data_IF_505797007433
#
_entry.id   IF_505797007433
#
_cell.length_a   1.000
_cell.length_b   1.000
_cell.length_c   1.000
_cell.angle_alpha   90.00
_cell.angle_beta   90.00
_cell.angle_gamma   90.00
#
_symmetry.space_group_name_H-M   'P 1'
#
loop_
_entity.id
_entity.type
_entity.pdbx_description
1 polymer ?
#
# COMPACT_ATOMS: atom_id res chain seq x y z
N UNK A 1 22.01 2.58 -11.68
CA UNK A 1 20.70 2.72 -12.39
C UNK A 1 20.94 1.38 -13.02
N UNK A 2 20.42 0.31 -12.36
CA UNK A 2 20.46 -0.97 -13.09
C UNK A 2 18.30 -1.10 -12.97
N UNK A 3 18.40 -1.45 -14.18
CA UNK A 3 16.98 -2.57 -14.36
C UNK A 3 16.79 -3.44 -13.39
N UNK A 4 15.95 -2.73 -12.00
CA UNK A 4 15.48 -4.26 -10.98
C UNK A 4 14.53 -4.02 -12.07
N UNK A 5 14.27 -5.53 -11.59
CA UNK A 5 12.93 -6.16 -12.12
C UNK A 5 12.01 -5.68 -11.31
N UNK A 6 11.51 -4.49 -11.59
CA UNK A 6 10.53 -3.66 -10.60
C UNK A 6 9.44 -4.60 -10.71
N UNK A 7 8.61 -5.03 -9.68
CA UNK A 7 7.32 -5.45 -9.19
C UNK A 7 6.11 -4.93 -9.77
N UNK A 8 5.93 -3.21 -10.30
CA UNK A 8 5.00 -2.57 -10.48
C UNK A 8 4.73 -2.92 -11.66
N UNK A 9 5.75 -2.68 -12.64
CA UNK A 9 5.93 -2.98 -14.00
C UNK A 9 5.85 -4.29 -14.44
N UNK A 10 6.16 -5.26 -13.98
CA UNK A 10 5.82 -6.57 -14.13
C UNK A 10 4.16 -7.20 -13.61
N UNK A 11 3.64 -6.16 -13.01
CA UNK A 11 2.37 -6.32 -12.33
C UNK A 11 1.28 -5.12 -13.72
N UNK A 12 1.94 -4.49 -14.43
CA UNK A 12 1.39 -3.85 -15.25
C UNK A 12 0.97 -4.40 -16.32
N UNK A 13 1.99 -4.83 -16.73
CA UNK A 13 2.11 -6.12 -17.88
C UNK A 13 1.26 -6.75 -18.03
N UNK A 14 0.94 -7.99 -16.99
CA UNK A 14 -0.06 -8.97 -16.71
C UNK A 14 -1.68 -8.49 -16.61
N UNK A 15 -1.85 -7.10 -15.91
CA UNK A 15 -2.65 -6.16 -16.33
C UNK A 15 -3.51 -5.89 -17.57
N UNK A 16 -2.25 -5.43 -18.54
CA UNK A 16 -2.49 -5.14 -19.54
C UNK A 16 -2.87 -5.96 -20.56
N UNK A 17 -2.08 -7.20 -20.33
CA UNK A 17 -2.44 -8.59 -21.06
C UNK A 17 -3.75 -8.98 -20.75
N UNK A 18 -4.38 -9.25 -19.76
CA UNK A 18 -5.33 -9.64 -19.05
C UNK A 18 -6.41 -8.76 -19.50
N UNK A 19 -6.17 -7.24 -19.62
CA UNK A 19 -7.78 -6.26 -20.50
C UNK A 19 -7.79 -6.64 -21.60
N UNK A 20 -6.61 -6.81 -22.39
CA UNK A 20 -7.01 -6.91 -24.03
C UNK A 20 -7.58 -8.19 -24.40
N UNK A 21 -7.05 -8.92 -23.42
CA UNK A 21 -7.89 -10.92 -23.31
C UNK A 21 -9.47 -10.42 -23.16
N UNK A 22 -9.83 -9.70 -22.04
CA UNK A 22 -11.42 -9.23 -21.84
C UNK A 22 -11.75 -8.76 -22.93
N UNK A 23 -10.95 -7.67 -23.75
CA UNK A 23 -11.64 -7.11 -25.01
C UNK A 23 -11.94 -5.91 -24.66
N UNK A 24 -11.09 -5.27 -23.12
CA UNK A 24 -11.15 -3.96 -22.81
C UNK A 24 -9.98 -2.76 -23.84
N UNK A 25 -10.37 -1.77 -24.07
CA UNK A 25 -9.32 -0.62 -24.71
C UNK A 25 -8.28 -0.13 -23.31
N UNK A 26 -7.13 -0.14 -23.76
CA UNK A 26 -6.22 1.03 -23.16
C UNK A 26 -6.64 1.80 -22.54
N UNK A 27 -7.97 2.59 -22.67
CA UNK A 27 -8.27 3.79 -21.76
C UNK A 27 -8.72 3.03 -20.09
N UNK A 28 -9.79 1.81 -20.19
CA UNK A 28 -9.28 0.69 -18.87
C UNK A 28 -7.68 0.57 -18.13
N UNK A 29 -6.94 0.04 -19.36
CA UNK A 29 -5.28 0.06 -18.65
C UNK A 29 -4.98 1.49 -18.02
N UNK A 30 -5.31 2.16 -18.56
CA UNK A 30 -4.84 3.58 -18.11
C UNK A 30 -5.19 4.38 -16.81
N UNK A 31 -6.57 3.49 -16.47
CA UNK A 31 -7.31 4.40 -14.90
C UNK A 31 -6.39 3.05 -14.14
N UNK A 32 -6.34 1.54 -14.45
CA UNK A 32 -5.79 0.70 -13.38
C UNK A 32 -4.50 0.30 -13.14
N UNK A 33 -3.59 0.96 -14.10
CA UNK A 33 -2.44 0.51 -13.82
C UNK A 33 -1.39 1.40 -12.50
N UNK A 34 -2.01 2.16 -12.42
CA UNK A 34 -1.89 3.21 -11.07
C UNK A 34 -2.45 3.07 -9.66
N UNK A 35 -2.60 3.52 -8.23
CA UNK A 35 -3.44 3.21 -7.78
C UNK A 35 -4.40 5.07 -7.44
N UNK A 36 -5.51 4.82 -7.22
CA UNK A 36 -6.26 5.83 -7.58
C UNK A 36 -6.00 6.82 -6.50
N UNK A 37 -5.34 6.66 -5.25
CA UNK A 37 -4.76 7.54 -4.03
C UNK A 37 -3.63 6.60 -3.66
N UNK A 38 -2.35 7.11 -3.34
CA UNK A 38 -0.89 7.39 -2.07
C UNK A 38 -0.77 8.20 -2.02
N UNK A 39 -0.77 7.87 -0.58
CA UNK A 39 -0.58 8.69 0.48
C UNK A 39 1.24 8.19 1.29
N UNK A 40 1.97 9.07 1.03
CA UNK A 40 3.50 9.10 1.64
C UNK A 40 3.43 10.05 3.07
N UNK A 41 3.73 9.31 4.24
CA UNK A 41 3.54 9.89 5.59
C UNK A 41 4.53 9.84 6.37
N UNK A 42 5.06 11.18 7.16
CA UNK A 42 6.13 11.15 8.45
C UNK A 42 5.52 10.96 9.84
N UNK A 43 6.18 9.94 10.40
CA UNK A 43 5.44 9.91 11.48
C UNK A 43 6.46 10.03 12.88
N UNK A 44 6.43 11.05 13.66
CA UNK A 44 7.10 11.01 14.15
C UNK A 44 6.46 10.28 15.66
N UNK A 45 8.16 9.52 16.36
CA UNK A 45 7.86 8.93 17.46
C UNK A 45 9.09 8.90 18.50
N UNK A 46 8.85 9.66 19.85
CA UNK A 46 9.49 9.07 20.46
C UNK A 46 9.87 7.81 21.09
N UNK A 47 11.44 7.60 21.34
CA UNK A 47 12.07 6.38 21.43
C UNK A 47 12.46 6.07 22.80
N UNK A 48 12.70 5.56 23.33
CA UNK A 48 12.78 4.87 24.70
C UNK A 48 13.59 5.62 25.51
N UNK A 49 15.17 5.91 24.90
CA UNK A 49 16.68 6.85 24.84
C UNK A 49 15.73 8.40 24.63
N UNK A 50 14.69 8.38 25.13
CA UNK A 50 14.19 9.71 25.08
C UNK A 50 14.24 10.22 23.52
N UNK A 51 14.59 9.93 22.43
CA UNK A 51 15.17 10.64 21.08
C UNK A 51 13.45 10.81 20.27
N UNK A 52 13.76 11.42 19.30
CA UNK A 52 12.89 11.35 18.65
C UNK A 52 12.93 10.90 17.00
N UNK A 53 12.46 10.15 16.64
CA UNK A 53 13.06 9.66 15.52
C UNK A 53 11.60 9.13 14.92
N UNK A 54 11.69 9.95 13.49
CA UNK A 54 11.01 10.44 12.02
C UNK A 54 10.32 9.18 11.44
N UNK A 55 9.85 8.24 11.27
CA UNK A 55 9.78 6.65 10.37
C UNK A 55 8.62 7.26 8.85
N UNK A 56 8.96 6.40 7.69
CA UNK A 56 7.95 6.88 6.86
C UNK A 56 7.29 6.28 6.51
N UNK A 57 5.89 6.07 6.36
CA UNK A 57 4.49 5.38 6.20
C UNK A 57 3.83 5.48 4.95
N UNK A 58 3.39 4.38 4.24
CA UNK A 58 2.87 4.71 3.24
C UNK A 58 1.58 4.04 3.18
N UNK A 59 0.12 4.62 2.58
CA UNK A 59 -0.99 3.71 2.13
C UNK A 59 -1.27 3.99 0.58
N UNK A 60 -1.67 3.03 -0.25
CA UNK A 60 -2.14 3.21 -1.38
C UNK A 60 -3.44 2.37 -1.35
N UNK A 61 -4.51 3.15 -2.00
CA UNK A 61 -5.82 2.72 -2.07
C UNK A 61 -6.18 2.55 -3.99
N UNK A 62 -5.84 1.11 -4.37
CA UNK A 62 -5.67 0.80 -5.86
C UNK A 62 -6.90 0.99 -6.96
N UNK A 63 -8.21 0.54 -6.27
CA UNK A 63 -9.18 0.63 -6.94
C UNK A 63 -10.31 0.94 -6.14
N UNK A 64 -11.58 1.38 -6.02
CA UNK A 64 -12.56 1.19 -4.88
C UNK A 64 -13.82 0.97 -5.43
N UNK A 65 -13.83 0.67 -7.24
CA UNK A 65 -15.11 0.66 -7.99
C UNK A 65 -16.31 -0.40 -7.40
N UNK A 66 -15.63 -1.65 -6.79
CA UNK A 66 -16.53 -2.71 -6.22
C UNK A 66 -16.68 -2.63 -4.85
N UNK A 67 -16.11 -1.88 -3.96
CA UNK A 67 -16.26 -1.08 -2.64
C UNK A 67 -15.04 -0.68 -1.92
N UNK A 68 -14.67 -0.58 -0.88
CA UNK A 68 -14.20 0.16 0.20
C UNK A 68 -12.26 -0.80 -0.03
N UNK A 69 -11.33 -0.04 0.03
CA UNK A 69 -9.86 -0.71 0.06
C UNK A 69 -9.43 -1.35 0.90
N UNK A 70 -9.31 -2.72 0.79
CA UNK A 70 -8.44 -3.73 2.09
C UNK A 70 -7.36 -4.09 1.27
N UNK A 71 -6.88 -4.27 2.39
CA UNK A 71 -4.73 -4.84 2.58
C UNK A 71 -4.18 -4.58 4.02
N UNK A 72 -3.53 -5.17 4.61
CA UNK A 72 -2.56 -5.15 5.29
C UNK A 72 -1.43 -4.12 5.26
N UNK A 73 -0.94 -4.10 6.37
CA UNK A 73 0.28 -2.83 6.54
C UNK A 73 1.36 -3.86 7.14
N UNK A 74 2.76 -3.42 6.43
CA UNK A 74 3.53 -4.27 6.79
C UNK A 74 4.51 -3.50 7.10
N UNK A 75 5.89 -3.67 8.39
CA UNK A 75 6.58 -2.98 9.00
C UNK A 75 8.13 -3.95 8.95
N UNK A 76 8.91 -3.33 7.87
CA UNK A 76 9.88 -3.83 7.73
C UNK A 76 10.98 -2.66 7.02
N UNK A 77 12.16 -2.84 6.73
CA UNK A 77 13.40 -2.26 6.75
C UNK A 77 13.13 -1.71 5.22
N UNK A 78 12.92 -2.58 4.51
CA UNK A 78 13.59 -2.67 2.94
C UNK A 78 11.29 -2.25 2.29
N UNK A 79 10.63 -1.57 2.94
CA UNK A 79 9.32 -1.01 2.29
C UNK A 79 9.93 -0.07 1.78
N UNK A 80 9.00 0.26 0.18
CA UNK A 80 9.44 0.71 -0.63
C UNK A 80 8.03 1.73 -1.31
N UNK A 81 8.14 2.56 -2.09
CA UNK A 81 6.83 2.70 -2.75
C UNK A 81 5.84 1.83 -3.68
N UNK A 82 7.08 1.46 -4.48
CA UNK A 82 6.88 0.21 -5.83
C UNK A 82 6.20 -0.71 -5.18
N UNK A 83 6.70 -1.38 -4.06
CA UNK A 83 5.72 -2.69 -3.70
C UNK A 83 4.90 -1.93 -3.10
N UNK A 84 4.95 -1.08 -2.23
CA UNK A 84 3.23 -0.73 -1.54
C UNK A 84 2.38 -0.41 -2.75
N UNK A 85 2.56 0.25 -3.68
CA UNK A 85 1.68 -0.29 -4.91
C UNK A 85 1.05 -1.21 -5.35
N UNK A 86 2.15 -1.81 -5.91
CA UNK A 86 2.25 -3.37 -7.10
C UNK A 86 0.91 -4.04 -5.56
N UNK A 87 1.67 -4.50 -4.42
CA UNK A 87 0.70 -4.96 -3.54
C UNK A 87 -0.71 -4.46 -3.59
N UNK A 88 -0.70 -3.37 -3.66
CA UNK A 88 -2.37 -3.01 -3.65
C UNK A 88 -3.21 -3.16 -4.88
N UNK A 89 -2.56 -3.35 -6.02
CA UNK A 89 -2.51 -4.26 -7.25
C UNK A 89 -3.33 -5.67 -7.81
N UNK A 90 -2.31 -6.37 -6.73
CA UNK A 90 -2.60 -7.62 -6.44
C UNK A 90 -3.92 -7.68 -4.96
N UNK A 91 -3.92 -6.55 -4.45
CA UNK A 91 -5.08 -6.92 -3.10
C UNK A 91 -6.07 -6.94 -4.29
N UNK A 92 -6.57 -6.07 -5.17
CA UNK A 92 -7.48 -5.42 -6.01
C UNK A 92 -7.94 -7.15 -6.69
N UNK A 93 -6.63 -7.44 -7.41
CA UNK A 93 -7.28 -9.15 -7.97
C UNK A 93 -7.20 -10.19 -7.36
N UNK A 94 -6.77 -10.07 -6.25
CA UNK A 94 -7.35 -11.46 -5.18
C UNK A 94 -8.74 -11.10 -4.66
N UNK A 95 -9.47 -9.98 -4.09
CA UNK A 95 -10.74 -9.82 -4.09
C UNK A 95 -11.41 -9.98 -5.31
N UNK A 96 -11.28 -9.84 -6.22
CA UNK A 96 -11.95 -10.29 -7.31
C UNK A 96 -11.75 -11.62 -7.77
N UNK A 97 -10.70 -12.38 -7.39
CA UNK A 97 -10.85 -13.79 -7.98
C UNK A 97 -11.55 -14.30 -6.84
N UNK A 98 -11.55 -14.43 -5.60
CA UNK A 98 -12.60 -14.64 -4.21
C UNK A 98 -13.85 -13.71 -3.70
N UNK A 99 -14.33 -13.38 -5.21
CA UNK A 99 -15.54 -12.49 -5.19
C UNK A 99 -16.18 -11.47 -3.72
N UNK A 100 -15.06 -11.28 -3.39
CA UNK A 100 -15.28 -10.15 -2.55
C UNK A 100 -16.03 -8.89 -2.73
N UNK A 101 -16.54 -8.06 -2.12
CA UNK A 101 -17.05 -6.90 -2.67
C UNK A 101 -16.04 -5.35 -1.77
N UNK A 102 -14.86 -5.72 -2.00
CA UNK A 102 -13.64 -4.89 -1.65
C UNK A 102 -12.41 -4.69 -2.92
N UNK A 103 -12.75 -3.35 -2.95
CA UNK A 103 -11.21 -2.93 -3.79
C UNK A 103 -9.82 -3.60 -3.35
N UNK A 104 -8.79 -3.08 -3.77
CA UNK A 104 -7.21 -3.42 -3.24
C UNK A 104 -6.83 -2.07 -2.78
N UNK A 105 -6.08 -2.53 -1.07
CA UNK A 105 -5.10 -1.39 -0.65
C UNK A 105 -3.83 -2.06 -0.08
N UNK A 106 -2.71 -0.85 0.25
CA UNK A 106 -1.92 -1.54 1.08
C UNK A 106 -1.16 -0.32 1.63
N UNK A 107 -0.53 -0.69 2.88
CA UNK A 107 0.03 -0.24 3.90
C UNK A 107 1.93 -0.39 3.82
N UNK A 108 2.51 0.33 4.63
CA UNK A 108 4.06 0.06 4.69
C UNK A 108 4.45 1.29 5.42
N UNK A 109 5.29 0.57 6.52
CA UNK A 109 6.14 1.22 7.48
C UNK A 109 8.02 0.95 7.09
N UNK A 110 8.69 1.84 7.11
CA UNK A 110 10.26 1.81 6.81
C UNK A 110 10.60 1.79 8.52
N UNK A 111 10.52 0.49 9.06
CA UNK A 111 10.88 0.37 10.07
C UNK A 111 11.98 -1.23 10.50
N UNK A 112 12.51 -1.50 11.24
CA UNK A 112 12.92 -2.65 11.52
C UNK A 112 12.09 -3.13 12.90
N UNK A 113 10.74 -3.32 13.21
CA UNK A 113 10.27 -3.92 14.29
C UNK A 113 11.28 -4.59 15.25
N UNK A 114 12.03 -5.85 15.18
CA UNK A 114 13.05 -6.30 15.60
C UNK A 114 14.32 -5.31 16.82
N UNK A 115 14.19 -3.86 15.82
CA UNK A 115 15.25 -3.49 16.85
C UNK A 115 14.56 -1.94 18.12
N UNK A 116 13.04 -2.33 17.77
CA UNK A 116 12.57 -1.56 18.50
C UNK A 116 11.80 -1.97 19.58
N UNK A 117 11.46 -1.73 21.11
CA UNK A 117 10.84 -1.80 21.92
C UNK A 117 9.09 -2.18 21.65
N UNK A 118 8.60 -2.95 22.47
CA UNK A 118 7.02 -3.14 22.41
C UNK A 118 6.28 -1.75 22.33
N UNK A 119 6.73 -0.81 23.04
CA UNK A 119 6.10 0.67 23.54
C UNK A 119 6.13 1.17 22.29
N UNK A 120 7.61 1.42 21.48
CA UNK A 120 8.02 1.96 20.52
C UNK A 120 7.26 1.74 18.63
N UNK A 121 7.17 0.34 18.93
CA UNK A 121 5.68 -0.41 17.98
C UNK A 121 4.73 -0.05 18.26
N UNK A 122 3.74 0.48 19.56
CA UNK A 122 2.81 0.91 20.03
C UNK A 122 2.64 2.45 19.50
N UNK A 123 3.45 2.89 20.44
CA UNK A 123 4.03 4.73 19.35
C UNK A 123 4.27 4.73 18.16
N UNK A 124 4.46 3.81 17.16
CA UNK A 124 5.03 4.20 15.71
C UNK A 124 2.79 3.73 15.13
N UNK A 125 2.53 2.68 15.83
CA UNK A 125 1.36 1.88 15.08
C UNK A 125 -0.02 3.14 15.10
N UNK A 126 -0.16 4.06 16.45
CA UNK A 126 -0.89 5.15 16.84
C UNK A 126 -0.75 6.09 16.10
N UNK A 127 0.69 6.14 15.50
CA UNK A 127 1.22 7.88 14.60
C UNK A 127 0.57 7.45 13.73
N UNK A 128 1.01 5.85 12.69
CA UNK A 128 0.32 5.47 11.69
C UNK A 128 -0.80 5.74 11.35
N UNK A 129 -1.79 5.15 12.30
CA UNK A 129 -3.20 5.22 11.84
C UNK A 129 -3.80 6.72 12.05
N UNK A 130 -3.09 7.66 12.74
CA UNK A 130 -3.44 9.24 12.83
C UNK A 130 -3.01 10.06 11.44
N UNK A 131 -1.65 9.63 11.45
CA UNK A 131 -1.58 10.00 10.00
C UNK A 131 -2.52 9.72 8.54
N UNK A 132 -2.50 8.95 8.91
CA UNK A 132 -3.82 8.30 7.62
C UNK A 132 -5.19 8.23 7.61
N UNK A 133 -5.46 8.61 9.32
CA UNK A 133 -6.63 8.80 9.61
C UNK A 133 -8.00 9.06 8.66
N UNK A 134 -7.74 9.89 7.90
CA UNK A 134 -8.55 10.87 6.93
C UNK A 134 -8.63 10.25 5.98
N UNK A 135 -8.07 8.86 5.14
CA UNK A 135 -8.47 8.26 4.26
C UNK A 135 -9.01 6.45 4.54
N UNK A 136 -8.59 6.54 5.70
CA UNK A 136 -8.90 4.89 6.26
C UNK A 136 -10.42 4.93 7.41
N UNK A 137 -11.04 3.89 7.11
CA UNK A 137 -12.24 3.49 7.61
C UNK A 137 -13.41 2.61 7.46
N UNK A 138 -14.37 2.66 8.41
CA UNK A 138 -15.37 1.56 8.11
C UNK A 138 -15.84 1.24 6.66
N UNK A 139 -15.85 2.46 5.94
CA UNK A 139 -16.94 3.07 4.95
C UNK A 139 -15.56 3.79 3.65
N UNK A 140 -14.47 3.37 4.12
CA UNK A 140 -13.37 4.10 3.05
C UNK A 140 -12.29 3.10 2.41
#
# INVERSE_FOLDING_TARGET
MTEENNLVTSTQTIINEALHKLGFDDGMYELIKEPLRFLKVRIPVRMDDGTVKTFTGFRAQHNDAVGLTKGGVRFHPDVNEEEVKALSMWMTLKCGIVDLPYGGGKGGIICDPRQMSIHEVERLSRGYVRAISQFVGPTK
#
